data_IF_686412443657
#
_entry.id   IF_686412443657
#
_cell.length_a   1.000
_cell.length_b   1.000
_cell.length_c   1.000
_cell.angle_alpha   90.00
_cell.angle_beta   90.00
_cell.angle_gamma   90.00
#
_symmetry.space_group_name_H-M   'P 1'
#
loop_
_entity.id
_entity.type
_entity.pdbx_description
1 polymer ?
#
# COMPACT_ATOMS: atom_id res chain seq x y z
N UNK A 1 -24.11 -69.19 17.58
CA UNK A 1 -23.51 -68.26 16.86
C UNK A 1 -24.34 -67.11 17.78
N UNK A 2 -24.20 -66.18 18.67
CA UNK A 2 -24.66 -64.91 19.10
C UNK A 2 -23.74 -63.89 18.51
N UNK A 3 -24.28 -62.93 17.33
CA UNK A 3 -23.38 -62.04 17.22
C UNK A 3 -23.93 -60.64 17.92
N UNK A 4 -22.58 -60.27 18.10
CA UNK A 4 -22.30 -59.33 19.43
C UNK A 4 -22.37 -57.78 18.10
N UNK A 5 -23.44 -57.01 17.89
CA UNK A 5 -23.43 -55.38 17.38
C UNK A 5 -22.41 -54.69 18.28
N UNK A 6 -21.07 -54.19 18.42
CA UNK A 6 -20.66 -53.15 18.06
C UNK A 6 -21.19 -52.06 17.73
N UNK A 7 -21.75 -50.99 18.68
CA UNK A 7 -21.44 -49.70 18.02
C UNK A 7 -20.86 -48.43 18.51
N UNK A 8 -20.07 -48.12 17.14
CA UNK A 8 -19.43 -47.46 16.82
C UNK A 8 -19.97 -45.80 17.48
N UNK A 9 -19.90 -45.38 18.31
CA UNK A 9 -20.64 -44.18 18.56
C UNK A 9 -19.50 -43.30 18.19
N UNK A 10 -19.24 -42.42 17.27
CA UNK A 10 -18.99 -41.12 16.93
C UNK A 10 -19.31 -39.97 17.42
N UNK A 11 -18.19 -39.53 18.47
CA UNK A 11 -18.44 -38.60 19.23
C UNK A 11 -17.97 -37.51 18.31
N UNK A 12 -18.24 -36.75 17.79
CA UNK A 12 -17.83 -35.64 16.95
C UNK A 12 -18.07 -34.23 18.20
N UNK A 13 -16.48 -34.43 18.19
CA UNK A 13 -15.99 -33.25 18.91
C UNK A 13 -15.95 -31.60 17.95
N UNK A 14 -17.13 -31.01 17.92
CA UNK A 14 -17.41 -29.72 17.93
C UNK A 14 -16.29 -29.09 18.61
N UNK A 15 -15.03 -29.07 17.44
CA UNK A 15 -13.86 -28.08 17.61
C UNK A 15 -14.75 -26.54 17.55
N UNK A 16 -15.38 -26.04 18.42
CA UNK A 16 -15.40 -24.73 17.90
C UNK A 16 -13.91 -23.95 17.94
N UNK A 17 -13.85 -23.24 17.02
CA UNK A 17 -12.49 -22.44 17.01
C UNK A 17 -12.81 -21.50 18.40
N UNK A 18 -11.74 -21.85 19.16
CA UNK A 18 -11.29 -20.39 20.28
C UNK A 18 -11.21 -19.49 19.13
N UNK A 19 -10.89 -18.21 19.15
CA UNK A 19 -10.47 -17.45 18.59
C UNK A 19 -9.89 -17.47 19.93
N UNK A 20 -8.22 -17.54 20.07
CA UNK A 20 -7.68 -16.95 20.95
C UNK A 20 -7.14 -15.37 21.18
N UNK A 21 -8.13 -14.82 21.92
CA UNK A 21 -8.19 -13.48 21.95
C UNK A 21 -6.35 -13.19 21.90
N UNK A 22 -6.09 -12.18 21.16
CA UNK A 22 -4.85 -11.26 21.22
C UNK A 22 -4.45 -11.00 22.78
N UNK A 23 -3.29 -11.37 22.91
CA UNK A 23 -2.74 -11.03 24.56
C UNK A 23 -1.70 -9.69 23.96
N UNK A 24 -2.69 -8.44 24.12
CA UNK A 24 -1.32 -7.54 24.03
C UNK A 24 -0.08 -7.31 24.69
N UNK A 25 0.99 -6.76 24.57
CA UNK A 25 1.92 -6.99 25.01
C UNK A 25 1.92 -5.64 25.54
N UNK A 26 2.71 -5.13 27.40
CA UNK A 26 2.56 -4.22 27.57
C UNK A 26 3.10 -2.54 26.87
N UNK A 27 3.70 -2.94 25.82
CA UNK A 27 4.42 -2.06 25.28
C UNK A 27 3.12 -1.83 24.37
N UNK A 28 2.40 -2.45 23.57
CA UNK A 28 1.04 -2.21 22.66
C UNK A 28 0.17 -1.71 23.82
N UNK A 29 -0.40 -2.53 25.08
CA UNK A 29 -1.43 -1.42 25.28
C UNK A 29 -1.10 0.12 25.84
N UNK A 30 0.10 0.84 25.78
CA UNK A 30 0.55 1.84 25.56
C UNK A 30 -0.76 2.81 24.92
N UNK A 31 -0.62 2.03 23.58
CA UNK A 31 -1.66 2.49 22.60
C UNK A 31 -2.89 2.27 22.31
N UNK A 32 -3.58 1.55 23.44
CA UNK A 32 -4.81 1.12 22.95
C UNK A 32 -5.65 1.86 24.14
N UNK A 33 -6.24 3.33 23.91
CA UNK A 33 -7.35 3.66 24.53
C UNK A 33 -8.72 3.22 25.11
N UNK A 34 -9.31 2.29 23.77
CA UNK A 34 -10.37 1.88 23.94
C UNK A 34 -10.64 0.23 24.10
N UNK A 35 -10.70 -0.63 24.69
CA UNK A 35 -10.45 -1.96 24.97
C UNK A 35 -11.32 -2.95 25.33
N UNK A 36 -12.54 -2.37 25.38
CA UNK A 36 -13.75 -2.82 25.68
C UNK A 36 -14.28 -4.13 24.86
N UNK A 37 -15.11 -5.08 24.95
CA UNK A 37 -15.04 -6.12 24.22
C UNK A 37 -16.21 -6.21 23.16
N UNK A 38 -17.17 -4.66 23.33
CA UNK A 38 -18.64 -4.03 23.31
C UNK A 38 -17.79 -2.46 23.16
N UNK A 39 -17.89 -1.98 21.97
CA UNK A 39 -17.62 -0.43 22.08
C UNK A 39 -18.59 0.28 21.25
N UNK A 40 -19.15 1.09 21.85
CA UNK A 40 -20.52 1.95 20.96
C UNK A 40 -19.59 3.55 20.69
N UNK A 41 -19.68 3.86 19.68
CA UNK A 41 -19.23 5.15 19.09
C UNK A 41 -20.85 5.74 18.86
N UNK A 42 -21.09 6.54 19.68
CA UNK A 42 -22.18 7.26 19.14
C UNK A 42 -22.33 8.99 19.01
N UNK A 43 -23.06 9.37 18.22
CA UNK A 43 -23.02 11.39 17.95
C UNK A 43 -22.00 11.31 17.41
N UNK A 44 -21.64 10.78 15.99
CA UNK A 44 -20.80 10.77 15.14
C UNK A 44 -21.35 11.45 13.81
N UNK A 45 -20.28 11.79 13.05
CA UNK A 45 -20.45 12.42 11.86
C UNK A 45 -19.55 11.00 10.83
N UNK A 46 -20.63 10.00 10.24
CA UNK A 46 -20.60 9.28 9.37
C UNK A 46 -19.89 9.42 8.14
N UNK A 47 -18.67 9.14 8.02
CA UNK A 47 -17.99 9.31 6.59
C UNK A 47 -18.03 6.94 5.86
N UNK A 48 -18.91 7.10 5.27
CA UNK A 48 -18.87 5.48 4.78
C UNK A 48 -18.07 5.30 4.26
N UNK A 49 -16.97 5.76 3.58
CA UNK A 49 -16.10 5.58 2.39
C UNK A 49 -16.61 5.26 1.01
N UNK A 50 -17.99 5.27 0.79
CA UNK A 50 -18.66 4.37 -0.43
C UNK A 50 -18.95 5.77 -1.13
N UNK A 51 -18.74 6.87 -0.84
CA UNK A 51 -19.05 8.34 -1.83
C UNK A 51 -20.38 8.98 -1.68
N UNK A 52 -20.88 8.39 0.00
CA UNK A 52 -22.35 9.16 0.07
C UNK A 52 -22.09 10.03 0.75
N UNK A 53 -22.79 11.20 0.81
CA UNK A 53 -22.69 12.48 1.80
C UNK A 53 -22.65 11.77 3.63
N UNK A 54 -21.62 12.81 3.94
CA UNK A 54 -21.82 12.27 5.19
C UNK A 54 -22.65 12.65 6.33
N UNK A 55 -23.00 11.75 7.15
CA UNK A 55 -23.93 11.45 8.09
C UNK A 55 -23.89 12.00 9.48
N UNK A 56 -24.97 12.83 10.22
CA UNK A 56 -24.77 13.33 11.22
C UNK A 56 -25.72 11.90 12.02
N UNK A 57 -25.34 12.18 13.44
CA UNK A 57 -25.58 11.98 14.23
C UNK A 57 -25.90 10.30 14.00
N UNK A 58 -24.98 9.53 13.61
CA UNK A 58 -24.78 8.37 13.52
C UNK A 58 -23.99 7.31 14.90
N UNK A 59 -24.54 6.45 15.01
CA UNK A 59 -23.77 5.42 16.14
C UNK A 59 -22.96 4.39 15.13
N UNK A 60 -22.00 3.87 15.84
CA UNK A 60 -21.25 2.26 15.47
C UNK A 60 -20.99 1.88 16.58
N UNK A 61 -21.68 0.25 16.56
CA UNK A 61 -21.07 -0.62 17.76
C UNK A 61 -20.20 -1.73 16.68
N UNK A 62 -19.16 -2.16 17.68
CA UNK A 62 -18.40 -2.74 17.26
C UNK A 62 -17.95 -3.90 18.41
N UNK A 63 -18.47 -5.18 18.19
CA UNK A 63 -18.47 -6.11 19.12
C UNK A 63 -17.05 -7.38 18.60
N UNK A 64 -16.21 -7.35 19.70
CA UNK A 64 -15.17 -8.39 19.38
C UNK A 64 -14.14 -8.24 18.08
N UNK A 65 -14.09 -6.52 17.61
CA UNK A 65 -13.33 -6.18 16.94
C UNK A 65 -14.12 -6.21 15.62
N UNK A 66 -15.25 -6.37 15.56
CA UNK A 66 -16.39 -6.55 13.99
C UNK A 66 -17.13 -5.44 14.16
N UNK A 67 -17.84 -4.72 13.00
CA UNK A 67 -18.66 -3.64 13.10
C UNK A 67 -20.15 -4.40 13.23
N UNK A 68 -20.95 -4.63 14.45
CA UNK A 68 -22.21 -5.24 14.58
C UNK A 68 -23.53 -4.41 14.30
N UNK A 69 -23.28 -2.95 14.04
CA UNK A 69 -24.36 -2.01 13.85
C UNK A 69 -24.06 -1.25 13.49
N UNK A 70 -24.55 -0.20 12.69
CA UNK A 70 -24.55 1.29 11.88
C UNK A 70 -25.80 1.69 12.00
N UNK A 71 -26.18 2.90 12.23
CA UNK A 71 -27.42 3.54 11.75
C UNK A 71 -27.22 5.04 12.98
N UNK A 72 -28.85 5.66 13.03
CA UNK A 72 -29.18 6.43 13.32
C UNK A 72 -28.88 6.18 14.96
N UNK A 73 -28.94 7.17 15.98
CA UNK A 73 -28.63 7.51 17.53
C UNK A 73 -29.81 7.19 17.84
N UNK A 74 -31.17 7.35 17.64
CA UNK A 74 -32.32 7.17 18.04
C UNK A 74 -32.61 5.62 17.83
N UNK A 75 -32.13 4.53 17.26
CA UNK A 75 -32.55 3.32 16.61
C UNK A 75 -31.24 2.77 17.24
N UNK A 76 -30.60 2.92 17.70
CA UNK A 76 -29.41 2.07 18.33
C UNK A 76 -29.54 2.02 19.95
N UNK A 77 -29.14 0.39 19.55
CA UNK A 77 -29.70 -0.76 21.14
C UNK A 77 -28.39 -0.57 21.76
N UNK A 78 -27.79 0.05 22.80
CA UNK A 78 -26.66 0.21 23.37
C UNK A 78 -26.91 -1.64 24.12
N UNK A 79 -25.69 -2.51 23.64
CA UNK A 79 -25.43 -4.06 24.52
C UNK A 79 -25.20 -3.23 25.72
N UNK A 80 -25.79 -4.00 26.87
CA UNK A 80 -25.24 -4.20 28.28
C UNK A 80 -23.84 -3.97 28.49
N UNK A 81 -23.52 -3.63 29.27
CA UNK A 81 -21.88 -3.68 29.46
C UNK A 81 -20.87 -3.39 28.17
N UNK A 82 -21.57 -2.49 27.62
CA UNK A 82 -20.89 -1.54 26.45
C UNK A 82 -19.97 -0.33 26.67
N UNK A 83 -18.76 -0.32 26.45
CA UNK A 83 -17.96 0.86 26.61
C UNK A 83 -18.58 2.12 25.59
N UNK A 84 -18.80 2.84 26.43
CA UNK A 84 -20.06 4.05 25.43
C UNK A 84 -19.23 5.73 25.44
N UNK A 85 -18.80 5.85 24.35
CA UNK A 85 -18.04 7.10 23.56
C UNK A 85 -18.13 7.54 22.74
N UNK A 86 -19.31 9.18 23.04
CA UNK A 86 -19.60 9.62 23.08
C UNK A 86 -19.03 10.69 21.94
N UNK A 87 -18.88 10.56 20.49
CA UNK A 87 -17.78 11.69 20.04
C UNK A 87 -18.42 12.83 19.32
N UNK A 88 -19.47 13.84 19.94
CA UNK A 88 -19.83 15.04 20.14
C UNK A 88 -19.99 15.66 19.09
N UNK A 89 -20.09 14.76 17.73
CA UNK A 89 -20.15 15.23 16.17
C UNK A 89 -18.81 14.98 15.67
N UNK A 90 -18.15 14.37 16.48
CA UNK A 90 -16.91 14.15 15.44
C UNK A 90 -17.03 13.37 14.32
N UNK A 91 -16.16 13.52 13.11
CA UNK A 91 -16.30 12.68 12.00
C UNK A 91 -15.73 11.13 12.47
N UNK A 92 -15.98 10.11 12.07
CA UNK A 92 -15.77 8.46 12.13
C UNK A 92 -16.34 8.40 10.66
N UNK A 93 -14.32 7.30 10.25
CA UNK A 93 -15.16 6.78 8.88
C UNK A 93 -13.47 5.60 9.25
N UNK A 94 -14.14 4.68 7.99
CA UNK A 94 -13.12 3.44 8.31
C UNK A 94 -11.41 3.91 7.96
N UNK A 95 -10.80 3.05 8.63
CA UNK A 95 -9.39 3.47 8.28
C UNK A 95 -8.91 3.33 7.24
N UNK A 96 -7.89 4.38 7.26
CA UNK A 96 -7.40 4.39 5.71
C UNK A 96 -6.51 3.03 5.61
N UNK A 97 -6.34 2.48 4.08
CA UNK A 97 -5.68 1.37 3.20
C UNK A 97 -4.98 2.13 2.76
N UNK A 98 -3.06 1.76 3.02
CA UNK A 98 -2.16 2.20 2.36
C UNK A 98 -1.57 1.49 1.28
N UNK A 99 -1.60 1.24 -0.03
CA UNK A 99 -1.40 0.44 -0.94
C UNK A 99 0.21 0.35 -1.80
N UNK A 100 1.12 1.46 -1.29
CA UNK A 100 2.35 1.63 -1.51
C UNK A 100 3.23 1.96 -0.51
N UNK A 101 3.59 1.28 0.87
CA UNK A 101 4.11 1.52 1.88
C UNK A 101 5.47 0.53 2.07
N UNK A 102 6.69 1.24 3.01
CA UNK A 102 7.87 0.11 2.79
C UNK A 102 8.21 0.32 4.49
N UNK A 103 9.23 -0.59 4.79
CA UNK A 103 9.08 -0.76 6.45
C UNK A 103 10.45 -0.46 6.71
N UNK A 104 11.23 0.36 5.59
CA UNK A 104 12.67 0.94 5.46
C UNK A 104 12.75 2.68 4.66
N UNK A 105 13.65 3.32 4.71
CA UNK A 105 13.54 4.15 4.06
C UNK A 105 15.44 4.36 3.54
N UNK A 106 15.64 4.87 2.75
CA UNK A 106 16.80 4.55 1.29
C UNK A 106 17.32 6.54 1.84
N UNK A 107 18.02 6.41 2.25
CA UNK A 107 18.82 8.01 2.11
C UNK A 107 20.73 7.79 1.66
N UNK A 108 20.44 8.90 0.51
CA UNK A 108 21.91 9.17 -0.15
C UNK A 108 22.60 10.06 1.53
N UNK A 109 23.64 9.39 2.16
CA UNK A 109 24.63 10.46 2.75
C UNK A 109 25.53 11.20 2.09
N UNK A 110 24.76 12.54 1.70
CA UNK A 110 26.39 13.20 0.67
C UNK A 110 27.45 13.03 0.83
N UNK A 111 27.66 13.17 2.23
CA UNK A 111 29.44 13.17 2.66
C UNK A 111 30.07 11.77 2.82
N UNK A 112 29.13 10.68 2.45
CA UNK A 112 30.65 9.36 2.28
C UNK A 112 29.89 8.65 0.78
N UNK A 113 28.94 9.66 0.05
CA UNK A 113 28.31 8.93 -1.25
C UNK A 113 27.67 7.61 -1.22
N UNK A 114 27.61 7.08 -0.23
CA UNK A 114 26.85 5.95 0.54
C UNK A 114 25.65 5.98 -0.01
N UNK A 115 24.57 5.03 -0.51
CA UNK A 115 22.88 4.74 -0.37
C UNK A 115 23.38 4.04 1.22
N UNK A 116 22.52 4.42 2.02
CA UNK A 116 21.99 4.10 3.48
C UNK A 116 20.32 3.68 3.42
N UNK A 117 20.31 2.06 3.20
CA UNK A 117 19.18 1.38 3.55
C UNK A 117 18.98 0.85 4.82
N UNK A 118 17.82 1.66 5.43
CA UNK A 118 17.33 1.64 7.08
C UNK A 118 16.50 1.13 7.24
N UNK A 119 16.07 -0.43 7.84
CA UNK A 119 14.70 -0.95 8.32
C UNK A 119 14.37 -0.24 9.97
N UNK A 120 13.25 -0.11 10.08
CA UNK A 120 12.19 0.69 11.20
C UNK A 120 11.15 0.08 11.28
N UNK A 121 11.30 -1.26 11.90
CA UNK A 121 10.24 -2.04 12.92
C UNK A 121 9.88 -1.71 13.91
N UNK A 122 10.56 -0.52 14.46
CA UNK A 122 9.34 0.44 15.09
C UNK A 122 8.77 1.62 14.78
N UNK A 123 9.32 2.17 13.79
CA UNK A 123 9.22 3.72 14.19
C UNK A 123 7.68 3.91 13.26
N UNK A 124 7.84 2.56 11.78
CA UNK A 124 6.92 3.08 11.07
C UNK A 124 5.46 2.42 10.84
N UNK A 125 5.42 0.88 11.81
CA UNK A 125 3.95 0.70 12.24
C UNK A 125 3.24 1.81 12.92
N UNK A 126 4.19 2.36 13.58
CA UNK A 126 3.49 3.68 14.44
C UNK A 126 2.74 4.90 13.70
N UNK A 127 3.50 5.42 13.48
CA UNK A 127 3.68 6.60 12.41
C UNK A 127 2.18 6.03 10.90
N UNK A 128 2.06 5.27 10.33
CA UNK A 128 1.07 4.72 10.06
C UNK A 128 -0.17 4.74 10.84
N UNK A 129 -0.33 4.19 11.87
CA UNK A 129 -1.50 4.14 12.88
C UNK A 129 -2.05 5.92 13.43
N UNK A 130 -0.70 6.35 13.45
CA UNK A 130 -1.14 7.84 13.91
C UNK A 130 -1.67 8.06 12.76
N UNK A 131 -0.73 8.57 11.24
CA UNK A 131 -1.87 8.78 10.09
C UNK A 131 -3.08 8.11 9.36
N UNK A 132 -3.75 7.53 10.38
CA UNK A 132 -5.11 6.84 10.44
C UNK A 132 -4.75 5.55 9.43
N UNK A 133 -3.71 5.18 9.03
CA UNK A 133 -3.60 3.52 8.27
C UNK A 133 -3.81 2.89 9.42
N UNK A 134 -4.82 1.65 8.85
CA UNK A 134 -5.06 0.49 9.79
C UNK A 134 -4.97 -0.35 9.07
N UNK A 135 -4.77 -0.42 7.81
CA UNK A 135 -4.40 -1.53 6.60
C UNK A 135 -3.62 -1.08 6.28
N UNK A 136 -2.04 -1.85 5.54
CA UNK A 136 -1.17 -1.34 4.37
C UNK A 136 -0.73 -2.15 3.58
N UNK A 137 -0.40 -2.66 2.64
CA UNK A 137 0.42 -3.19 1.49
C UNK A 137 1.79 -2.87 1.81
N UNK A 138 2.92 -3.69 1.84
CA UNK A 138 3.82 -2.82 1.57
C UNK A 138 4.22 -3.06 0.17
N UNK A 139 4.81 -2.23 -0.57
CA UNK A 139 5.02 -2.37 -1.95
C UNK A 139 6.50 -2.62 -2.66
N UNK A 140 7.08 -3.69 -2.38
CA UNK A 140 8.77 -4.43 -2.74
C UNK A 140 9.33 -4.35 -1.07
N UNK A 141 10.01 -5.32 -0.64
CA UNK A 141 11.14 -5.49 0.29
C UNK A 141 12.36 -5.16 0.01
N UNK A 142 13.01 -4.73 0.90
CA UNK A 142 14.86 -4.68 0.65
C UNK A 142 15.04 -5.61 2.19
N UNK A 143 14.42 -5.97 2.87
CA UNK A 143 14.61 -7.03 4.17
C UNK A 143 13.27 -7.90 4.28
N UNK A 144 12.76 -8.41 3.99
CA UNK A 144 12.18 -9.43 3.23
C UNK A 144 11.94 -10.18 4.60
N UNK A 145 12.56 -11.06 5.19
CA UNK A 145 12.41 -11.35 6.61
C UNK A 145 12.23 -10.71 7.71
N UNK A 146 12.77 -9.41 7.20
CA UNK A 146 12.55 -8.10 8.61
C UNK A 146 10.81 -8.05 8.45
N UNK A 147 10.45 -7.68 7.39
CA UNK A 147 8.95 -7.22 7.16
C UNK A 147 8.10 -8.65 7.75
N UNK A 148 8.07 -10.22 7.46
CA UNK A 148 7.77 -11.23 7.73
C UNK A 148 7.43 -10.37 9.19
N UNK A 149 8.54 -10.49 10.22
CA UNK A 149 8.42 -10.43 11.65
C UNK A 149 8.20 -9.11 12.04
N UNK A 150 8.45 -8.53 11.40
CA UNK A 150 7.26 -7.03 11.90
C UNK A 150 5.71 -7.10 11.41
N UNK A 151 5.22 -7.64 10.63
CA UNK A 151 4.07 -8.79 10.58
C UNK A 151 3.61 -9.68 11.56
N UNK A 152 4.24 -10.60 12.10
CA UNK A 152 4.00 -11.23 13.12
C UNK A 152 3.95 -11.09 14.30
N UNK A 153 4.81 -10.02 14.21
CA UNK A 153 4.99 -9.26 15.93
C UNK A 153 3.50 -8.42 16.38
N UNK A 154 3.12 -8.31 14.71
CA UNK A 154 1.92 -7.15 14.63
C UNK A 154 0.53 -7.71 14.93
N UNK A 155 0.48 -9.20 14.12
CA UNK A 155 -1.12 -10.09 14.20
C UNK A 155 -0.78 -10.66 15.86
N UNK A 156 0.52 -10.85 16.39
CA UNK A 156 0.40 -11.07 18.03
C UNK A 156 0.59 -10.35 19.00
N UNK A 157 0.08 -9.08 18.37
CA UNK A 157 0.17 -7.84 19.71
C UNK A 157 1.00 -7.69 20.01
N UNK A 158 2.52 -7.68 19.74
CA UNK A 158 3.90 -7.55 20.67
C UNK A 158 4.23 -5.82 20.03
N UNK A 159 3.74 -5.53 18.56
CA UNK A 159 3.99 -3.85 18.35
C UNK A 159 2.82 -3.53 18.16
N UNK A 160 2.72 -2.34 18.27
CA UNK A 160 1.09 -1.18 18.05
C UNK A 160 1.85 -1.39 15.99
N UNK A 161 1.25 -1.62 15.30
CA UNK A 161 0.93 -1.19 13.82
C UNK A 161 -0.37 -1.70 13.30
N UNK A 162 -0.26 -1.16 11.98
CA UNK A 162 -2.04 -1.53 10.89
C UNK A 162 -1.51 -2.93 10.46
N UNK A 163 -2.43 -3.39 10.33
CA UNK A 163 -2.78 -4.83 9.32
C UNK A 163 -2.20 -5.03 7.99
N UNK A 164 -1.14 -6.08 8.10
CA UNK A 164 0.53 -5.56 6.46
C UNK A 164 -0.11 -6.63 5.66
N UNK A 165 -0.01 -6.20 4.50
CA UNK A 165 -0.39 -7.27 3.23
C UNK A 165 1.46 -7.14 3.02
N UNK A 166 1.85 -8.31 2.98
CA UNK A 166 3.27 -8.43 2.38
C UNK A 166 3.72 -8.38 0.86
N UNK A 167 3.97 -7.47 -0.06
CA UNK A 167 4.68 -7.47 -1.29
C UNK A 167 6.34 -8.07 -1.24
N UNK A 168 6.47 -9.14 -2.16
CA UNK A 168 7.92 -9.58 -2.19
C UNK A 168 8.99 -8.56 -2.06
N UNK A 169 10.46 -9.08 -2.31
CA UNK A 169 11.52 -8.73 -2.75
C UNK A 169 10.93 -8.25 -4.13
N UNK A 170 11.64 -6.97 -4.76
CA UNK A 170 11.77 -6.57 -5.94
C UNK A 170 12.26 -6.95 -7.11
N UNK A 171 11.20 -7.78 -8.32
CA UNK A 171 11.36 -8.65 -9.78
C UNK A 171 12.19 -7.28 -10.16
N UNK A 172 13.77 -7.34 -9.30
CA UNK A 172 14.19 -6.44 -10.50
C UNK A 172 15.07 -7.30 -12.14
N UNK A 173 15.56 -6.52 -13.08
CA UNK A 173 16.41 -7.08 -14.17
C UNK A 173 17.66 -6.71 -13.97
N UNK A 174 17.91 -6.65 -15.32
CA UNK A 174 19.54 -6.25 -15.33
C UNK A 174 20.24 -5.06 -14.99
N UNK A 175 21.03 -4.28 -14.50
CA UNK A 175 21.62 -3.02 -13.66
C UNK A 175 20.39 -2.36 -12.73
N UNK A 176 20.36 -2.90 -12.13
CA UNK A 176 19.80 -2.63 -10.64
C UNK A 176 20.56 -1.20 -10.07
N UNK A 177 20.04 -0.41 -9.69
CA UNK A 177 20.35 0.86 -9.44
C UNK A 177 20.07 0.45 -8.16
N UNK A 178 19.50 -0.40 -6.72
CA UNK A 178 19.93 -0.27 -5.69
C UNK A 178 20.76 -1.84 -5.64
N UNK A 179 21.67 -1.94 -4.56
CA UNK A 179 22.87 -3.21 -4.32
C UNK A 179 22.33 -4.27 -3.41
N UNK A 180 21.25 -4.27 -3.21
CA UNK A 180 20.53 -5.01 -2.48
C UNK A 180 19.23 -6.00 -2.89
N UNK A 181 18.78 -5.52 -4.43
CA UNK A 181 17.61 -6.27 -4.85
C UNK A 181 18.66 -7.21 -6.01
N UNK A 182 17.94 -8.55 -5.59
CA UNK A 182 18.09 -9.36 -6.49
C UNK A 182 18.32 -9.26 -8.04
N UNK A 183 18.99 -9.16 -8.90
CA UNK A 183 18.75 -9.43 -10.29
C UNK A 183 18.33 -10.35 -10.61
N UNK A 184 16.89 -10.81 -11.74
CA UNK A 184 16.53 -11.71 -12.19
C UNK A 184 16.91 -11.18 -13.60
N UNK A 185 17.91 -12.10 -14.32
CA UNK A 185 18.20 -11.63 -15.65
C UNK A 185 17.78 -12.31 -16.58
N UNK A 186 16.86 -13.44 -16.38
CA UNK A 186 15.71 -14.57 -17.16
C UNK A 186 14.75 -14.99 -16.74
N UNK A 187 13.68 -15.46 -17.81
CA UNK A 187 12.51 -15.17 -17.49
C UNK A 187 12.54 -16.87 -16.58
N UNK A 188 12.86 -17.48 -16.34
CA UNK A 188 13.59 -18.56 -15.33
C UNK A 188 13.52 -18.27 -14.10
N UNK A 189 14.35 -17.57 -14.13
CA UNK A 189 15.38 -17.00 -12.83
C UNK A 189 13.72 -16.47 -12.13
N UNK A 190 13.42 -15.06 -12.85
CA UNK A 190 12.22 -14.50 -12.44
C UNK A 190 10.45 -15.63 -11.79
N UNK A 191 10.52 -16.54 -13.00
CA UNK A 191 9.30 -17.49 -12.46
C UNK A 191 10.18 -18.02 -11.01
N UNK A 192 11.65 -18.56 -11.07
CA UNK A 192 12.11 -19.50 -9.64
C UNK A 192 11.79 -18.20 -8.26
N UNK A 193 12.10 -17.05 -8.51
CA UNK A 193 12.16 -16.01 -7.56
C UNK A 193 10.20 -15.84 -6.73
N UNK A 194 10.06 -16.01 -8.20
CA UNK A 194 8.41 -15.86 -7.67
C UNK A 194 7.89 -16.84 -6.74
N UNK A 195 8.19 -17.96 -7.08
CA UNK A 195 7.42 -18.96 -6.71
C UNK A 195 8.36 -18.96 -5.28
N UNK A 196 9.93 -19.13 -4.70
CA UNK A 196 10.50 -18.79 -3.45
C UNK A 196 9.70 -18.02 -2.82
N UNK A 197 9.22 -16.62 -2.91
CA UNK A 197 8.39 -15.81 -2.25
C UNK A 197 7.37 -16.02 -1.31
N UNK A 198 6.35 -16.78 -2.69
CA UNK A 198 5.21 -16.80 -2.60
C UNK A 198 5.16 -18.21 -1.48
N UNK A 199 5.85 -18.78 -1.62
CA UNK A 199 6.33 -20.15 -0.50
C UNK A 199 6.73 -19.83 0.97
N UNK A 200 7.59 -18.25 0.62
CA UNK A 200 7.57 -17.64 2.40
C UNK A 200 6.95 -16.92 2.48
N UNK A 201 5.15 -16.76 2.14
CA UNK A 201 3.94 -16.10 2.38
C UNK A 201 3.54 -15.04 1.89
N UNK A 202 4.48 -14.85 0.61
CA UNK A 202 3.89 -13.24 0.30
C UNK A 202 3.03 -13.16 -0.94
N UNK A 203 2.14 -12.80 -0.43
CA UNK A 203 0.57 -12.35 -1.23
C UNK A 203 0.60 -11.95 -2.33
N UNK A 204 1.67 -10.64 -2.66
CA UNK A 204 1.72 -9.96 -3.50
C UNK A 204 3.39 -10.11 -4.14
N UNK A 205 3.70 -9.34 -5.05
CA UNK A 205 4.58 -9.09 -6.23
C UNK A 205 4.86 -7.73 -7.09
N UNK A 206 6.35 -7.32 -6.81
CA UNK A 206 6.67 -5.81 -7.83
C UNK A 206 7.64 -5.78 -8.17
N UNK A 207 7.60 -5.78 -10.15
CA UNK A 207 7.97 -5.71 -10.56
C UNK A 207 9.30 -4.18 -10.90
N UNK A 208 9.92 -4.14 -11.06
CA UNK A 208 10.77 -2.79 -11.30
C UNK A 208 11.75 -2.36 -12.05
N UNK A 209 12.35 -1.50 -12.33
CA UNK A 209 12.32 -0.92 -13.16
C UNK A 209 13.59 -1.23 -14.49
N UNK A 210 14.15 -2.33 -13.96
CA UNK A 210 15.05 -2.87 -14.79
C UNK A 210 14.22 -4.52 -15.34
N UNK A 211 13.20 -4.70 -15.28
CA UNK A 211 12.45 -5.73 -15.62
C UNK A 211 12.33 -5.29 -17.07
N UNK A 212 13.04 -6.31 -18.19
CA UNK A 212 12.59 -6.28 -19.49
C UNK A 212 11.03 -7.16 -19.57
N UNK A 213 10.60 -6.97 -20.92
CA UNK A 213 9.57 -7.88 -21.20
C UNK A 213 9.18 -8.69 -20.93
N UNK A 214 10.45 -10.05 -21.60
CA UNK A 214 10.60 -11.76 -21.18
C UNK A 214 10.53 -11.79 -19.65
N UNK A 215 10.73 -11.11 -19.61
CA UNK A 215 11.32 -11.41 -17.69
C UNK A 215 10.18 -11.15 -16.56
N UNK A 216 9.51 -9.82 -17.40
CA UNK A 216 8.33 -9.57 -17.04
C UNK A 216 7.21 -10.24 -17.19
N UNK A 217 7.11 -10.95 -18.23
CA UNK A 217 5.83 -11.86 -18.82
C UNK A 217 6.10 -12.96 -17.91
N UNK A 218 7.29 -13.39 -17.85
CA UNK A 218 7.26 -14.77 -16.65
C UNK A 218 6.77 -15.10 -14.92
N UNK A 219 7.14 -13.52 -15.07
CA UNK A 219 6.94 -13.10 -13.76
C UNK A 219 5.58 -13.20 -13.58
N UNK A 220 4.60 -12.32 -14.46
CA UNK A 220 3.24 -12.35 -14.36
C UNK A 220 2.58 -13.01 -14.33
N UNK A 221 3.01 -14.27 -15.41
CA UNK A 221 2.49 -15.51 -15.59
C UNK A 221 2.00 -16.25 -14.14
N UNK A 222 3.73 -16.64 -13.67
CA UNK A 222 3.99 -17.06 -12.45
C UNK A 222 3.01 -16.75 -11.38
N UNK A 223 3.16 -15.46 -11.05
CA UNK A 223 2.04 -14.70 -10.08
C UNK A 223 0.47 -14.99 -10.31
N UNK A 224 0.17 -14.93 -11.50
CA UNK A 224 -0.93 -15.65 -12.08
C UNK A 224 -1.37 -17.16 -11.65
N UNK A 225 0.01 -18.01 -11.96
CA UNK A 225 -0.39 -19.46 -11.44
C UNK A 225 -1.21 -19.43 -10.51
N UNK A 226 -0.30 -19.11 -9.61
CA UNK A 226 -0.23 -19.13 -8.03
C UNK A 226 -1.77 -18.50 -7.35
N UNK A 227 -2.40 -17.58 -8.88
CA UNK A 227 -3.75 -16.69 -7.85
C UNK A 227 -3.13 -15.70 -6.92
N UNK A 228 -1.77 -15.52 -7.10
CA UNK A 228 -1.34 -13.92 -6.76
C UNK A 228 -1.40 -12.48 -7.30
N UNK A 229 -1.15 -11.82 -7.03
CA UNK A 229 -0.97 -10.42 -7.81
C UNK A 229 0.21 -9.72 -7.74
N UNK A 230 0.22 -8.58 -8.89
CA UNK A 230 2.01 -7.83 -9.53
C UNK A 230 1.50 -6.71 -9.98
N UNK A 231 2.60 -5.71 -9.09
CA UNK A 231 2.06 -4.69 -9.10
C UNK A 231 3.75 -3.79 -9.97
N UNK A 232 3.75 -2.77 -10.66
CA UNK A 232 4.95 -2.88 -11.10
C UNK A 232 5.40 -0.88 -11.37
N UNK A 233 6.59 -0.41 -11.07
CA UNK A 233 7.43 0.68 -11.33
C UNK A 233 8.21 0.36 -12.44
N UNK A 234 7.74 0.76 -13.45
CA UNK A 234 8.73 0.16 -14.88
C UNK A 234 9.61 1.68 -15.94
N UNK A 235 10.57 1.20 -16.22
CA UNK A 235 11.41 2.11 -16.90
C UNK A 235 11.06 1.33 -18.39
N UNK A 236 12.06 0.05 -18.19
CA UNK A 236 12.20 -0.74 -19.18
C UNK A 236 10.74 -1.08 -20.36
N UNK A 237 9.75 -1.03 -19.63
CA UNK A 237 8.35 -1.36 -20.20
C UNK A 237 7.47 -0.77 -20.00
N UNK A 238 6.94 0.13 -20.96
CA UNK A 238 6.02 0.77 -20.64
C UNK A 238 4.56 0.52 -19.88
N UNK A 239 3.70 1.10 -19.55
CA UNK A 239 2.22 0.70 -18.63
C UNK A 239 1.24 0.00 -20.01
N UNK A 240 1.34 0.58 -21.14
CA UNK A 240 0.43 0.09 -22.13
C UNK A 240 0.97 -1.11 -22.23
N UNK A 241 2.62 -1.44 -22.67
CA UNK A 241 3.48 -2.85 -22.68
C UNK A 241 2.46 -3.74 -21.55
N UNK A 242 2.92 -3.45 -20.10
CA UNK A 242 2.87 -3.75 -18.79
C UNK A 242 1.48 -4.75 -18.92
N UNK A 243 0.42 -3.72 -18.80
CA UNK A 243 -1.08 -4.02 -19.25
C UNK A 243 -1.20 -5.02 -20.31
N UNK A 244 -0.88 -5.03 -21.09
CA UNK A 244 -1.24 -5.94 -22.15
C UNK A 244 -0.51 -7.41 -21.85
N UNK A 245 0.48 -7.33 -21.10
CA UNK A 245 1.42 -8.37 -20.71
C UNK A 245 0.31 -9.11 -19.49
N UNK A 246 -0.78 -8.29 -18.75
CA UNK A 246 -1.35 -8.63 -17.55
C UNK A 246 -1.28 -8.42 -16.20
N UNK A 247 -0.30 -6.99 -16.37
CA UNK A 247 -0.33 -6.75 -15.09
C UNK A 247 -1.32 -6.32 -14.16
N UNK A 248 -1.16 -6.47 -12.95
CA UNK A 248 -2.72 -6.21 -11.97
C UNK A 248 -2.89 -4.59 -12.03
N UNK A 249 -1.72 -4.40 -11.46
CA UNK A 249 -1.55 -2.64 -10.80
C UNK A 249 -0.20 -2.28 -11.36
N UNK A 250 -0.41 -0.56 -11.34
CA UNK A 250 0.62 0.20 -11.65
C UNK A 250 0.97 1.26 -10.76
N UNK A 251 2.26 0.83 -10.49
CA UNK A 251 2.64 2.22 -9.21
C UNK A 251 3.09 3.69 -9.65
N UNK A 252 2.35 5.05 -8.90
CA UNK A 252 3.17 6.40 -9.01
C UNK A 252 2.55 7.04 -9.98
N UNK A 253 1.11 6.36 -10.38
CA UNK A 253 0.11 7.00 -10.98
C UNK A 253 0.96 7.00 -12.28
N UNK A 254 0.47 8.72 -13.43
CA UNK A 254 1.27 8.32 -14.79
C UNK A 254 2.92 9.01 -14.40
N UNK A 255 2.96 9.48 -13.25
CA UNK A 255 4.47 10.26 -12.92
C UNK A 255 5.78 9.37 -13.47
N UNK A 256 5.05 8.01 -13.32
CA UNK A 256 6.67 6.61 -13.62
C UNK A 256 5.95 5.89 -15.26
N UNK A 257 5.26 6.42 -15.95
CA UNK A 257 5.08 5.96 -16.93
C UNK A 257 6.33 6.40 -18.06
N UNK A 258 6.53 5.83 -18.83
CA UNK A 258 7.60 5.95 -20.28
C UNK A 258 6.30 5.71 -21.24
N UNK A 259 5.28 5.78 -21.63
CA UNK A 259 4.54 5.55 -22.27
C UNK A 259 4.96 7.33 -23.42
N UNK A 260 4.72 8.31 -22.80
CA UNK A 260 4.97 9.25 -23.51
C UNK A 260 6.02 9.94 -23.62
N UNK A 261 7.39 8.77 -23.41
CA UNK A 261 9.07 9.18 -23.66
C UNK A 261 8.98 9.34 -25.35
N UNK A 262 9.26 10.58 -25.60
CA UNK A 262 10.09 10.28 -27.43
C UNK A 262 10.99 9.26 -27.72
N UNK A 263 10.79 8.31 -28.63
CA UNK A 263 11.54 7.59 -29.11
C UNK A 263 12.03 6.45 -27.64
N UNK A 264 11.23 5.95 -27.17
CA UNK A 264 11.53 5.17 -26.29
C UNK A 264 11.73 3.80 -27.13
N UNK A 265 12.69 3.30 -26.63
CA UNK A 265 12.70 2.07 -27.42
C UNK A 265 12.55 0.99 -26.15
N UNK A 266 11.71 -0.03 -26.83
CA UNK A 266 11.55 -1.46 -26.37
C UNK A 266 13.08 -2.22 -25.38
N UNK A 267 12.44 -2.84 -24.29
CA UNK A 267 13.38 -3.17 -23.62
C UNK A 267 14.26 -2.34 -23.23
N UNK A 268 14.55 -1.15 -23.21
CA UNK A 268 16.01 -0.10 -22.98
C UNK A 268 14.72 0.71 -21.98
N UNK A 269 16.01 1.41 -20.88
CA UNK A 269 15.31 2.59 -20.03
C UNK A 269 15.59 3.81 -20.74
N UNK A 270 14.96 4.69 -20.50
CA UNK A 270 15.10 6.26 -21.21
C UNK A 270 15.72 6.56 -19.98
N UNK A 271 16.53 7.91 -20.60
CA UNK A 271 17.57 8.76 -19.62
C UNK A 271 17.11 8.82 -18.18
N UNK A 272 17.48 9.18 -17.06
CA UNK A 272 17.30 9.30 -15.93
C UNK A 272 16.39 10.69 -16.16
N UNK A 273 14.90 10.96 -15.57
CA UNK A 273 14.10 12.34 -16.23
C UNK A 273 13.24 12.24 -17.02
N UNK A 274 13.10 11.14 -18.36
CA UNK A 274 12.57 11.56 -19.34
C UNK A 274 10.95 11.63 -19.12
N UNK A 275 10.88 10.57 -18.02
CA UNK A 275 9.10 10.30 -17.95
C UNK A 275 8.70 11.82 -17.13
N UNK A 276 9.45 12.14 -16.36
CA UNK A 276 8.89 13.45 -16.01
C UNK A 276 8.89 14.64 -16.88
N UNK A 277 9.85 14.56 -17.60
CA UNK A 277 10.05 15.46 -18.67
C UNK A 277 8.57 15.54 -19.39
N UNK A 278 8.36 14.30 -20.41
CA UNK A 278 7.45 13.83 -21.52
C UNK A 278 6.38 14.81 -20.66
N UNK A 279 5.70 14.09 -19.41
CA UNK A 279 5.09 14.36 -18.54
C UNK A 279 4.57 15.79 -18.61
N UNK A 280 5.57 16.65 -17.81
CA UNK A 280 5.47 18.01 -17.79
C UNK A 280 5.14 18.57 -19.26
N UNK A 281 5.68 18.04 -20.46
CA UNK A 281 4.57 18.71 -21.42
C UNK A 281 3.22 18.01 -22.13
N UNK A 282 2.96 16.95 -21.38
CA UNK A 282 1.81 16.30 -22.14
C UNK A 282 0.73 17.37 -22.17
N UNK A 283 -0.11 17.53 -23.14
CA UNK A 283 -1.43 17.84 -23.37
C UNK A 283 -2.17 16.99 -22.50
N UNK A 284 -2.95 17.17 -21.17
CA UNK A 284 -4.04 16.23 -20.69
C UNK A 284 -5.54 15.82 -21.25
N UNK A 285 -5.25 16.79 -22.46
CA UNK A 285 -6.63 16.85 -23.18
C UNK A 285 -6.74 15.94 -24.62
N UNK A 286 -5.18 15.68 -24.61
CA UNK A 286 -5.28 15.20 -26.26
C UNK A 286 -5.32 13.28 -26.34
N UNK A 287 -6.42 12.98 -27.56
CA UNK A 287 -6.82 12.01 -27.82
C UNK A 287 -5.51 10.95 -27.09
N UNK A 288 -4.55 11.03 -27.55
CA UNK A 288 -3.26 9.89 -26.82
C UNK A 288 -3.35 9.74 -25.66
N UNK A 289 -3.50 11.20 -24.78
CA UNK A 289 -3.89 10.93 -23.04
C UNK A 289 -5.13 9.84 -23.10
N UNK A 290 -6.23 9.99 -23.69
CA UNK A 290 -7.45 9.62 -23.34
C UNK A 290 -7.61 7.82 -24.05
N UNK A 291 -6.68 8.13 -25.19
CA UNK A 291 -6.75 6.32 -25.03
C UNK A 291 -6.04 5.38 -24.30
N UNK A 292 -5.09 5.98 -24.39
CA UNK A 292 -4.01 5.52 -22.87
C UNK A 292 -4.98 5.02 -21.90
N UNK A 293 -5.48 6.20 -21.21
CA UNK A 293 -5.98 6.20 -19.79
C UNK A 293 -7.24 5.05 -20.04
N UNK A 294 -7.93 4.94 -21.47
CA UNK A 294 -8.73 3.92 -22.01
C UNK A 294 -8.08 2.52 -22.14
N UNK A 295 -7.37 2.41 -22.44
CA UNK A 295 -6.43 0.99 -23.19
C UNK A 295 -6.12 0.61 -21.45
N UNK A 296 -5.51 1.32 -20.65
CA UNK A 296 -6.06 0.84 -18.68
C UNK A 296 -7.08 0.52 -18.48
N UNK A 297 -7.76 0.50 -18.91
CA UNK A 297 -9.58 0.65 -18.13
C UNK A 297 -9.52 -1.03 -18.85
N UNK A 298 -9.63 -0.83 -20.08
CA UNK A 298 -10.16 -2.26 -21.09
C UNK A 298 -9.43 -3.14 -20.58
N UNK A 299 -7.86 -3.06 -19.66
CA UNK A 299 -7.38 -4.40 -19.34
C UNK A 299 -7.48 -4.34 -17.73
N UNK A 300 -8.49 -3.54 -17.43
CA UNK A 300 -8.97 -3.35 -15.84
C UNK A 300 -7.22 -3.24 -15.08
N UNK A 301 -6.58 -2.67 -15.47
CA UNK A 301 -5.36 -2.03 -14.37
C UNK A 301 -5.28 -1.14 -13.44
N UNK A 302 -5.12 -1.42 -12.52
CA UNK A 302 -5.55 -0.60 -11.06
C UNK A 302 -4.05 0.36 -10.87
N UNK A 303 -4.55 1.38 -10.50
CA UNK A 303 -3.34 2.63 -10.29
C UNK A 303 -3.34 3.39 -8.84
N UNK A 304 -1.72 2.78 -8.58
CA UNK A 304 -1.59 3.33 -7.16
C UNK A 304 -0.74 5.01 -7.39
N UNK A 305 -1.77 5.76 -6.58
CA UNK A 305 -0.87 7.01 -6.34
C UNK A 305 0.46 7.02 -5.46
N UNK A 306 1.35 7.74 -6.07
CA UNK A 306 2.00 7.97 -4.33
C UNK A 306 2.36 9.72 -4.46
N UNK A 307 1.20 10.30 -4.59
CA UNK A 307 1.26 11.87 -4.81
C UNK A 307 2.24 12.45 -3.75
N UNK A 308 2.31 11.83 -2.56
CA UNK A 308 2.57 12.29 -1.18
C UNK A 308 4.10 12.31 -1.08
N UNK A 309 4.24 11.12 -1.48
CA UNK A 309 6.12 11.07 -1.57
C UNK A 309 6.67 12.05 -2.44
N UNK A 310 5.55 12.60 -4.03
CA UNK A 310 6.30 13.52 -4.58
C UNK A 310 6.22 15.17 -3.76
N UNK A 311 4.84 15.53 -3.11
CA UNK A 311 4.78 16.06 -2.24
C UNK A 311 6.06 16.79 -1.58
N UNK A 312 6.20 15.56 -0.71
CA UNK A 312 7.32 15.29 0.13
C UNK A 312 8.55 15.81 0.00
N UNK A 313 8.83 15.85 -1.43
CA UNK A 313 10.31 16.13 -2.33
C UNK A 313 10.07 17.87 -3.15
N UNK A 314 9.21 18.23 -2.73
CA UNK A 314 9.31 19.78 -2.75
C UNK A 314 9.47 20.63 -1.97
N UNK A 315 9.53 22.00 -2.04
CA UNK A 315 9.83 22.57 -1.07
C UNK A 315 9.00 23.62 -0.26
N UNK A 316 7.34 23.09 -0.98
CA UNK A 316 6.22 23.35 -0.12
C UNK A 316 5.66 22.32 0.38
N UNK A 317 6.32 21.60 0.36
CA UNK A 317 5.54 19.93 2.03
C UNK A 317 5.48 20.96 2.83
N UNK A 318 4.15 19.95 3.39
CA UNK A 318 3.70 20.06 4.85
C UNK A 318 4.76 19.81 5.70
N UNK A 319 4.84 20.83 7.00
CA UNK A 319 5.51 19.97 8.19
C UNK A 319 5.32 19.28 8.81
N UNK A 320 5.95 18.09 9.73
CA UNK A 320 5.39 17.17 9.84
C UNK A 320 4.95 18.13 11.46
N UNK A 321 3.50 17.10 11.96
CA UNK A 321 3.35 17.75 13.16
C UNK A 321 4.32 17.55 14.07
N UNK A 322 4.40 18.07 15.51
CA UNK A 322 5.38 17.57 16.53
C UNK A 322 4.91 16.07 17.14
N UNK A 323 3.77 15.48 17.08
CA UNK A 323 3.87 14.16 17.71
C UNK A 323 4.68 13.17 16.54
N UNK A 324 3.87 13.52 14.96
CA UNK A 324 4.62 12.59 14.44
C UNK A 324 6.28 12.61 14.67
N UNK A 325 7.35 13.90 15.04
CA UNK A 325 8.59 14.28 14.95
C UNK A 325 8.85 12.87 16.32
N UNK A 326 8.05 13.14 17.18
CA UNK A 326 8.49 12.63 18.30
C UNK A 326 8.08 11.18 18.62
N UNK A 327 7.02 10.39 17.19
CA UNK A 327 7.04 9.10 17.22
C UNK A 327 8.39 8.29 16.60
N UNK A 328 9.20 9.39 15.93
CA UNK A 328 10.57 8.68 15.02
C UNK A 328 11.36 8.46 16.52
N UNK A 329 12.01 7.60 16.11
CA UNK A 329 13.28 7.25 17.02
C UNK A 329 14.51 8.03 16.84
N UNK A 330 15.05 8.24 17.85
CA UNK A 330 15.66 9.73 18.00
C UNK A 330 16.84 9.93 16.42
N UNK A 331 17.81 8.38 15.98
CA UNK A 331 18.71 8.91 14.76
C UNK A 331 17.52 8.82 13.69
N UNK A 332 16.53 8.39 13.58
CA UNK A 332 15.59 8.38 12.31
C UNK A 332 14.95 9.78 12.27
N UNK A 333 15.22 10.47 13.55
CA UNK A 333 14.45 11.84 13.63
C UNK A 333 15.44 12.98 13.31
N UNK A 334 16.70 12.88 13.72
CA UNK A 334 17.89 13.67 13.15
C UNK A 334 17.66 13.31 12.12
N UNK A 335 18.02 12.50 11.38
CA UNK A 335 18.07 12.07 9.88
C UNK A 335 17.23 12.60 8.97
N UNK A 336 15.38 12.18 9.74
CA UNK A 336 14.60 13.41 8.69
C UNK A 336 14.63 14.91 9.23
N UNK A 337 15.27 15.57 9.70
CA UNK A 337 15.42 16.70 10.28
C UNK A 337 16.51 17.45 9.34
N UNK A 338 17.70 16.50 9.45
CA UNK A 338 18.95 16.77 8.38
C UNK A 338 18.43 17.24 6.85
N UNK A 339 17.74 16.29 6.62
CA UNK A 339 16.84 16.00 5.15
C UNK A 339 15.89 16.79 4.71
N UNK A 340 15.12 17.30 5.85
CA UNK A 340 14.33 18.72 5.73
C UNK A 340 15.25 19.56 5.06
N UNK A 341 15.99 20.14 6.10
CA UNK A 341 17.37 21.21 5.86
C UNK A 341 17.96 21.09 4.24
N UNK A 342 18.11 20.21 4.14
CA UNK A 342 18.85 19.97 2.74
C UNK A 342 17.87 19.96 1.56
N UNK A 343 16.70 19.21 1.52
CA UNK A 343 15.53 19.43 0.71
C UNK A 343 15.10 21.07 0.48
N UNK A 344 15.34 21.98 1.36
CA UNK A 344 14.51 23.56 2.00
C UNK A 344 15.69 24.44 0.96
N UNK A 345 17.34 24.14 1.15
CA UNK A 345 18.42 24.51 1.04
C UNK A 345 18.82 24.22 -0.56
N UNK A 346 18.37 22.76 -1.07
CA UNK A 346 19.30 22.13 -2.66
C UNK A 346 18.44 22.61 -3.47
N UNK A 347 18.99 24.01 -4.37
CA UNK A 347 19.24 23.93 -5.67
C UNK A 347 19.59 22.53 -6.20
N UNK A 348 20.09 21.43 -5.86
CA UNK A 348 20.55 19.77 -6.33
C UNK A 348 18.95 19.25 -6.62
N UNK A 349 18.27 19.28 -5.56
CA UNK A 349 16.61 19.08 -6.04
C UNK A 349 16.20 19.46 -6.98
N UNK A 350 16.64 20.39 -7.61
CA UNK A 350 16.10 20.92 -8.73
C UNK A 350 16.04 20.39 -10.40
N UNK A 351 17.02 19.55 -9.81
CA UNK A 351 17.26 18.87 -10.81
C UNK A 351 15.83 17.91 -11.10
N UNK A 352 15.36 17.23 -10.11
CA UNK A 352 14.13 16.78 -10.42
C UNK A 352 12.79 17.35 -10.26
N UNK A 353 13.46 18.76 -9.08
CA UNK A 353 12.00 19.46 -9.40
C UNK A 353 11.70 20.80 -10.32
N UNK A 354 12.91 20.94 -11.41
CA UNK A 354 13.20 21.88 -12.45
C UNK A 354 12.25 21.02 -13.12
N UNK A 355 12.55 20.28 -13.33
CA UNK A 355 11.59 18.86 -14.42
C UNK A 355 9.80 18.80 -14.11
N UNK A 356 9.76 18.98 -12.41
CA UNK A 356 8.78 19.03 -12.00
C UNK A 356 7.91 20.10 -11.63
N UNK A 357 7.33 21.22 -12.75
CA UNK A 357 6.57 22.38 -12.54
C UNK A 357 6.41 22.71 -11.30
N UNK A 358 6.16 24.42 -11.20
CA UNK A 358 5.53 24.74 -10.17
C UNK A 358 3.92 24.41 -10.03
N UNK A 359 2.96 24.64 -8.97
CA UNK A 359 1.81 24.42 -8.46
C UNK A 359 0.53 24.38 -9.50
N UNK A 360 0.97 24.91 -10.22
CA UNK A 360 -0.17 24.19 -11.66
C UNK A 360 -0.28 22.97 -12.22
N UNK A 361 1.47 22.12 -12.25
CA UNK A 361 1.41 21.28 -12.83
C UNK A 361 1.38 19.79 -11.82
N UNK A 362 0.81 19.85 -10.44
CA UNK A 362 0.41 19.14 -9.60
C UNK A 362 -1.28 18.96 -10.06
N UNK A 363 -1.71 19.91 -10.23
CA UNK A 363 -2.87 20.49 -10.70
C UNK A 363 -3.42 19.06 -11.63
N UNK A 364 -2.25 19.45 -12.87
CA UNK A 364 -2.68 18.39 -14.13
C UNK A 364 -2.44 16.88 -13.82
N UNK A 365 -1.67 16.65 -13.16
CA UNK A 365 -1.53 15.08 -12.43
C UNK A 365 -3.06 14.96 -11.71
N UNK A 366 -3.52 15.25 -10.81
CA UNK A 366 -4.44 15.64 -10.14
C UNK A 366 -5.77 15.47 -10.98
N UNK A 367 -5.84 16.22 -12.22
CA UNK A 367 -6.64 15.92 -12.89
C UNK A 367 -6.78 14.87 -13.86
N UNK A 368 -5.51 14.28 -14.15
CA UNK A 368 -5.38 13.28 -14.83
C UNK A 368 -5.98 11.81 -13.88
N UNK A 369 -5.38 11.79 -13.00
CA UNK A 369 -6.27 11.02 -12.05
C UNK A 369 -7.98 11.00 -11.45
N UNK A 370 -8.49 12.32 -11.76
CA UNK A 370 -9.58 12.87 -11.56
C UNK A 370 -10.59 12.02 -13.21
N UNK A 371 -9.80 12.46 -14.00
CA UNK A 371 -10.14 11.75 -15.27
C UNK A 371 -10.30 10.37 -15.25
N UNK A 372 -9.61 9.78 -14.48
CA UNK A 372 -9.37 8.08 -14.40
C UNK A 372 -10.48 7.73 -13.49
N UNK A 373 -10.20 7.84 -12.51
CA UNK A 373 -11.22 7.45 -11.42
C UNK A 373 -12.98 7.37 -11.58
N UNK A 374 -13.41 8.40 -12.30
CA UNK A 374 -14.67 8.42 -12.88
C UNK A 374 -15.02 7.32 -14.12
N UNK A 375 -14.06 6.77 -15.10
CA UNK A 375 -14.18 5.67 -15.91
C UNK A 375 -13.58 4.55 -15.65
N UNK A 376 -13.01 3.98 -14.18
CA UNK A 376 -12.32 3.45 -13.89
C UNK A 376 -13.71 2.57 -12.60
N UNK A 377 -14.42 3.69 -12.18
CA UNK A 377 -15.61 3.66 -11.09
C UNK A 377 -16.86 2.88 -12.22
N UNK A 378 -16.62 1.17 -12.16
CA UNK A 378 -17.60 0.72 -11.69
C UNK A 378 -17.94 0.37 -10.94
N UNK A 379 -18.67 0.50 -9.80
CA UNK A 379 -18.89 0.27 -8.19
C UNK A 379 -18.32 -1.28 -7.99
N UNK A 380 -18.39 -2.42 -8.95
CA UNK A 380 -18.27 -3.59 -9.15
C UNK A 380 -16.79 -3.98 -9.34
N UNK A 381 -15.95 -2.81 -10.38
CA UNK A 381 -14.33 -3.06 -10.42
C UNK A 381 -13.92 -2.69 -8.89
N UNK A 382 -14.20 -1.57 -8.28
CA UNK A 382 -13.88 -1.32 -7.00
C UNK A 382 -13.82 -2.35 -5.80
N UNK A 383 -15.17 -3.12 -5.60
CA UNK A 383 -15.67 -3.86 -4.81
C UNK A 383 -14.60 -5.31 -5.02
N UNK A 384 -14.88 -5.81 -6.12
CA UNK A 384 -13.84 -7.05 -6.71
C UNK A 384 -12.64 -6.82 -6.32
N UNK A 385 -11.59 -5.75 -6.76
CA UNK A 385 -10.22 -5.71 -6.63
C UNK A 385 -9.82 -5.50 -5.03
N UNK A 386 -11.10 -4.83 -4.30
CA UNK A 386 -11.21 -5.18 -2.58
C UNK A 386 -11.34 -6.25 -2.31
N UNK A 387 -11.93 -7.14 -2.52
CA UNK A 387 -12.69 -8.29 -1.72
C UNK A 387 -11.62 -9.59 -2.11
N UNK A 388 -10.97 -9.17 -3.50
CA UNK A 388 -10.07 -9.70 -4.05
C UNK A 388 -8.54 -9.85 -2.58
N UNK A 389 -8.12 -8.75 -2.60
CA UNK A 389 -6.85 -8.53 -1.72
C UNK A 389 -7.40 -8.89 0.33
N UNK A 390 -8.85 -8.79 0.38
CA UNK A 390 -9.32 -9.11 1.74
C UNK A 390 -9.15 -10.01 2.02
N UNK A 391 -9.40 -11.31 1.25
CA UNK A 391 -9.94 -12.73 1.10
C UNK A 391 -8.90 -13.59 1.08
N UNK A 392 -7.40 -13.28 0.46
CA UNK A 392 -6.56 -13.91 0.23
C UNK A 392 -5.70 -15.03 1.60
N UNK A 393 -6.57 -14.42 2.25
CA UNK A 393 -5.98 -15.37 3.75
C UNK A 393 -6.71 -15.66 4.39
N UNK A 394 -7.19 -17.00 4.19
CA UNK A 394 -7.87 -18.35 4.86
C UNK A 394 -7.00 -19.73 4.06
#
# INVERSE_FOLDING_TARGET
MKKIWISLIIVCLLVTPAFAQIKFSDETKKYIEYNDPITVFKNGLLIDGKGNAAKPHQTIIISNGKIDWVGDDDKAINPKDAGIIDLNGKAIMPGLVMLNEHMYISAHDISTRYLHLKQLPFTFPRLYLAAGATTIRTCGSIEPYSDIRIKKDIDLGLIPGPAMELTAPYIEGKASVFPLMKENKTPAEAAAFVNYWADQGFTSFKAYIGADKPTLKAAIDEVHRRKLKITGHLDMVTYMEAAALGMDNLEHGFIASTDFVFNKKENERPAAGSAYKALGNLDIQSDSVKQFIQFLIDKKVGITSSLAVFEGATTTQPQPSEDAINAMSADTRDFYLKRLVTVKSAEALLIMIKHLPKQQKWKKYLMIWAAYLPLAQTPQALAEHWQVMATGGQ
#
